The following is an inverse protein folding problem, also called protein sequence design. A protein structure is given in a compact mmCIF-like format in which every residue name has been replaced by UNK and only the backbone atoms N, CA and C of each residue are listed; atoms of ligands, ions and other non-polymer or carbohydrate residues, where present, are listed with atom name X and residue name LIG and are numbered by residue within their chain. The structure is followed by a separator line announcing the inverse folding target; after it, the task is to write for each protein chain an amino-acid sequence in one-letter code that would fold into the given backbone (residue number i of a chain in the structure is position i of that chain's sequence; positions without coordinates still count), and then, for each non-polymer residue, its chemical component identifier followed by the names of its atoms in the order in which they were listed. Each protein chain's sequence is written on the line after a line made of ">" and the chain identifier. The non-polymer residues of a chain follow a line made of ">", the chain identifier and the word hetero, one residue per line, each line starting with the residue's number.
data_IF_269900667335
#
_entry.id   IF_269900667335
#
_cell.length_a   1.000
_cell.length_b   1.000
_cell.length_c   1.000
_cell.angle_alpha   90.00
_cell.angle_beta   90.00
_cell.angle_gamma   90.00
#
_symmetry.space_group_name_H-M   'P 1'
#
loop_
_entity.id
_entity.type
_entity.pdbx_description
1 polymer ?
#
# COMPACT_ATOMS: atom_id res chain seq x y z
N UNK A 1 -0.41 2.47 -27.96
CA UNK A 1 -0.64 1.45 -27.39
C UNK A 1 1.00 0.44 -28.59
N UNK A 2 1.54 1.83 -29.10
CA UNK A 2 2.26 1.37 -29.97
C UNK A 2 3.48 0.75 -30.13
N UNK A 3 4.47 0.99 -28.55
CA UNK A 3 5.28 0.30 -28.16
C UNK A 3 4.81 -1.16 -28.15
N UNK A 4 3.77 -1.95 -27.67
CA UNK A 4 3.31 -2.96 -27.70
C UNK A 4 2.87 -3.82 -28.95
N UNK A 5 2.24 -2.62 -30.27
CA UNK A 5 1.82 -3.41 -31.54
C UNK A 5 3.29 -3.38 -32.07
N UNK A 6 4.22 -2.35 -32.07
CA UNK A 6 5.40 -2.63 -32.57
C UNK A 6 6.62 -3.81 -32.14
N UNK A 7 6.46 -3.98 -30.79
CA UNK A 7 7.47 -4.87 -29.94
C UNK A 7 7.03 -5.76 -30.05
N UNK A 8 5.90 -5.98 -29.78
CA UNK A 8 4.85 -7.83 -29.63
C UNK A 8 5.49 -8.39 -28.12
N UNK A 9 5.83 -7.31 -27.51
CA UNK A 9 6.40 -8.41 -25.76
C UNK A 9 6.01 -9.56 -25.80
N UNK A 10 6.59 -10.73 -25.25
CA UNK A 10 6.07 -12.07 -24.41
C UNK A 10 4.89 -11.76 -23.28
N UNK A 11 5.51 -10.91 -23.20
CA UNK A 11 4.11 -10.57 -21.56
C UNK A 11 4.45 -9.22 -21.64
N UNK A 12 3.04 -8.32 -21.18
CA UNK A 12 3.16 -7.10 -20.12
C UNK A 12 2.58 -6.59 -19.00
N UNK A 13 2.90 -6.33 -17.96
CA UNK A 13 2.71 -5.93 -16.80
C UNK A 13 2.25 -4.35 -16.87
N UNK A 14 0.79 -4.06 -16.53
CA UNK A 14 0.41 -2.71 -16.12
C UNK A 14 0.02 -2.39 -14.95
N UNK A 15 0.47 -1.88 -13.86
CA UNK A 15 0.05 -1.50 -12.65
C UNK A 15 -0.75 -0.23 -12.71
N UNK A 16 -1.32 0.07 -11.42
CA UNK A 16 -2.20 1.37 -11.46
C UNK A 16 -2.96 1.09 -10.22
N UNK A 17 -3.66 2.29 -9.53
CA UNK A 17 -5.10 2.65 -8.90
C UNK A 17 -5.74 1.62 -8.63
N UNK A 18 -6.47 0.71 -8.20
CA UNK A 18 -7.42 -0.04 -8.05
C UNK A 18 -9.07 0.45 -8.56
N UNK A 19 -8.90 2.14 -8.58
CA UNK A 19 -9.55 2.59 -8.65
C UNK A 19 -10.00 2.61 -10.55
N UNK A 20 -8.68 2.22 -11.01
CA UNK A 20 -8.81 2.05 -12.61
C UNK A 20 -9.90 0.70 -12.99
N UNK A 21 -9.56 -0.52 -12.30
CA UNK A 21 -10.90 -1.60 -12.30
C UNK A 21 -12.11 -1.33 -12.06
N UNK A 22 -12.48 -0.57 -10.95
CA UNK A 22 -13.57 -0.14 -9.72
C UNK A 22 -14.37 0.97 -9.66
N UNK A 23 -13.62 2.21 -10.22
CA UNK A 23 -14.58 2.98 -10.41
C UNK A 23 -15.33 3.69 -11.72
N UNK A 24 -16.56 3.66 -11.89
CA UNK A 24 -17.50 4.16 -13.06
C UNK A 24 -16.46 5.15 -14.43
N UNK A 25 -16.03 5.99 -13.20
CA UNK A 25 -15.20 6.93 -13.51
C UNK A 25 -14.20 6.71 -15.16
N UNK A 26 -13.21 5.51 -14.75
CA UNK A 26 -12.20 4.90 -15.82
C UNK A 26 -13.13 3.90 -16.51
N UNK A 27 -14.33 3.36 -16.16
CA UNK A 27 -15.03 2.16 -17.13
C UNK A 27 -14.53 2.17 -18.52
N UNK A 28 -14.29 2.90 -19.12
CA UNK A 28 -14.01 3.65 -20.43
C UNK A 28 -12.60 3.08 -21.26
N UNK A 29 -11.86 3.47 -20.11
CA UNK A 29 -10.29 3.59 -20.18
C UNK A 29 -9.80 1.87 -19.81
N UNK A 30 -10.58 1.00 -18.90
CA UNK A 30 -10.22 0.06 -18.66
C UNK A 30 -10.72 -0.66 -19.51
N UNK A 31 -12.16 -0.58 -20.34
CA UNK A 31 -12.53 -1.59 -21.70
C UNK A 31 -11.57 -1.35 -22.27
N UNK A 32 -10.86 -0.16 -22.93
CA UNK A 32 -10.10 0.44 -23.69
C UNK A 32 -9.06 -0.22 -23.63
N UNK A 33 -8.11 -0.68 -22.43
CA UNK A 33 -6.92 -1.34 -22.41
C UNK A 33 -7.08 -3.02 -22.51
N UNK A 34 -8.35 -3.16 -21.94
CA UNK A 34 -8.70 -4.68 -22.11
C UNK A 34 -9.01 -5.36 -23.71
N UNK A 35 -9.77 -4.62 -24.31
CA UNK A 35 -10.22 -4.80 -25.66
C UNK A 35 -9.18 -4.62 -26.61
N UNK A 36 -8.33 -3.81 -26.06
CA UNK A 36 -6.99 -3.47 -27.04
C UNK A 36 -6.04 -4.77 -27.23
N UNK A 37 -5.54 -5.26 -26.15
CA UNK A 37 -4.78 -6.52 -25.80
C UNK A 37 -5.40 -7.67 -26.44
N UNK A 38 -7.01 -7.69 -26.16
CA UNK A 38 -7.71 -9.04 -26.92
C UNK A 38 -7.68 -9.09 -28.72
N UNK A 39 -7.80 -7.65 -29.15
CA UNK A 39 -7.14 -6.95 -30.59
C UNK A 39 -5.93 -7.51 -30.39
N UNK A 40 -4.96 -7.21 -30.50
CA UNK A 40 -3.70 -7.72 -30.60
C UNK A 40 -3.41 -9.35 -29.84
N UNK A 41 -4.31 -10.17 -30.10
CA UNK A 41 -3.82 -11.60 -29.79
C UNK A 41 -2.96 -12.09 -28.14
N UNK A 42 -2.86 -11.49 -27.70
CA UNK A 42 -2.76 -11.58 -25.84
C UNK A 42 -4.14 -11.75 -25.29
N UNK A 43 -3.70 -13.16 -24.68
CA UNK A 43 -4.25 -13.54 -23.44
C UNK A 43 -4.33 -12.53 -22.23
N UNK A 44 -5.31 -11.82 -21.77
CA UNK A 44 -5.32 -10.80 -21.09
C UNK A 44 -6.30 -10.92 -19.94
N UNK A 45 -6.24 -10.60 -18.25
CA UNK A 45 -6.34 -10.65 -17.06
C UNK A 45 -5.86 -9.49 -16.13
N UNK A 46 -7.13 -9.03 -15.27
CA UNK A 46 -6.98 -8.28 -14.20
C UNK A 46 -6.65 -8.47 -12.95
N UNK A 47 -6.37 -7.88 -12.33
CA UNK A 47 -6.36 -8.57 -10.51
C UNK A 47 -6.57 -7.31 -9.88
N UNK A 48 -7.15 -6.91 -9.06
CA UNK A 48 -7.10 -6.00 -7.88
C UNK A 48 -6.69 -6.44 -6.40
N UNK A 49 -5.24 -6.42 -6.43
CA UNK A 49 -4.43 -6.85 -5.23
C UNK A 49 -4.46 -6.11 -4.05
N UNK A 50 -4.32 -6.62 -2.88
CA UNK A 50 -3.95 -5.75 -1.36
C UNK A 50 -2.32 -6.03 -1.12
N UNK A 51 -1.51 -5.46 -0.70
CA UNK A 51 0.14 -5.89 -0.51
C UNK A 51 0.02 -6.59 0.81
N UNK A 52 -0.82 -5.88 2.02
CA UNK A 52 -1.08 -7.62 2.99
C UNK A 52 -1.34 -8.61 2.38
N UNK A 53 -2.29 -9.20 1.91
CA UNK A 53 -2.27 -10.43 0.85
C UNK A 53 -0.76 -11.12 0.48
N UNK A 54 0.36 -10.30 0.46
CA UNK A 54 1.37 -10.76 0.07
C UNK A 54 2.41 -10.44 1.27
N UNK A 55 2.34 -10.90 2.21
CA UNK A 55 3.59 -10.17 3.38
C UNK A 55 3.80 -8.77 3.25
N UNK A 56 2.97 -8.18 3.38
CA UNK A 56 3.39 -6.08 3.69
C UNK A 56 2.87 -5.40 4.59
N UNK A 57 2.90 -5.05 5.60
CA UNK A 57 1.79 -4.25 6.40
C UNK A 57 1.31 -2.95 6.06
N UNK A 58 1.18 -3.21 4.64
CA UNK A 58 0.58 -1.98 4.25
C UNK A 58 -0.71 -1.95 3.52
N UNK A 59 -1.45 -1.55 3.82
CA UNK A 59 -3.12 -1.35 2.87
C UNK A 59 -2.55 -0.41 1.37
N UNK A 60 -2.33 -1.26 0.56
CA UNK A 60 -1.74 -0.99 -0.87
C UNK A 60 -2.54 -1.83 -2.23
N UNK A 61 -4.20 -1.34 -2.26
CA UNK A 61 -4.92 -1.61 -3.32
C UNK A 61 -4.05 -1.21 -4.54
N UNK A 62 -3.92 -2.23 -5.80
CA UNK A 62 -3.10 -2.03 -6.77
C UNK A 62 -3.92 -2.74 -7.95
N UNK A 63 -4.49 -2.12 -9.21
CA UNK A 63 -4.84 -2.98 -10.42
C UNK A 63 -3.65 -3.59 -11.06
N UNK A 64 -3.50 -4.78 -11.17
CA UNK A 64 -2.44 -5.17 -12.21
C UNK A 64 -3.49 -5.80 -13.82
N UNK A 65 -2.76 -5.51 -14.84
CA UNK A 65 -3.43 -5.77 -16.04
C UNK A 65 -2.23 -6.95 -16.43
N UNK A 66 -2.23 -8.17 -16.32
CA UNK A 66 -1.48 -8.50 -17.23
C UNK A 66 -1.52 -9.69 -18.36
N UNK A 67 -1.22 -8.86 -19.79
CA UNK A 67 -1.51 -9.57 -20.97
C UNK A 67 -0.23 -10.36 -21.29
N UNK A 68 -0.35 -11.61 -22.09
CA UNK A 68 0.73 -12.32 -22.64
C UNK A 68 0.55 -12.86 -23.42
N UNK A 69 1.06 -12.91 -24.91
CA UNK A 69 1.35 -13.93 -26.18
C UNK A 69 1.24 -15.31 -25.36
N UNK A 70 0.18 -16.04 -25.99
CA UNK A 70 -0.19 -17.81 -26.46
C UNK A 70 1.44 -18.22 -26.06
N UNK A 71 1.80 -19.35 -26.09
CA UNK A 71 2.92 -20.18 -25.97
C UNK A 71 2.66 -20.73 -27.39
N UNK A 72 4.05 -20.95 -28.12
CA UNK A 72 3.61 -21.20 -29.62
C UNK A 72 3.50 -22.63 -29.39
N UNK A 73 3.60 -23.69 -28.76
CA UNK A 73 3.55 -25.21 -28.98
C UNK A 73 2.11 -25.81 -28.22
N UNK A 74 1.29 -24.96 -27.66
CA UNK A 74 0.68 -25.71 -26.49
C UNK A 74 -0.92 -25.14 -26.95
N UNK A 75 -1.90 -25.41 -27.49
CA UNK A 75 -3.32 -25.28 -27.50
C UNK A 75 -3.94 -25.09 -26.32
N UNK A 76 -3.37 -25.57 -25.05
CA UNK A 76 -4.00 -25.39 -23.78
C UNK A 76 -3.41 -24.24 -22.81
N UNK A 77 -3.99 -23.41 -22.62
CA UNK A 77 -4.01 -22.36 -22.02
C UNK A 77 -3.75 -22.30 -20.38
N UNK A 78 -2.62 -22.95 -19.78
CA UNK A 78 -2.25 -22.59 -18.80
C UNK A 78 -3.19 -21.23 -17.73
N UNK A 79 -4.01 -20.91 -17.78
CA UNK A 79 -4.30 -19.29 -17.57
C UNK A 79 -3.71 -18.72 -16.42
N UNK A 80 -3.80 -17.40 -16.74
CA UNK A 80 -3.07 -16.65 -15.68
C UNK A 80 -3.47 -15.91 -14.97
N UNK A 81 -2.57 -17.07 -13.75
CA UNK A 81 -3.42 -16.69 -12.26
C UNK A 81 -1.85 -15.93 -11.48
N UNK A 82 -2.82 -15.77 -9.85
CA UNK A 82 -1.97 -14.93 -9.00
C UNK A 82 -1.47 -16.22 -7.76
N UNK A 83 -0.59 -16.73 -7.88
CA UNK A 83 -0.03 -17.12 -6.70
C UNK A 83 -0.02 -16.21 -5.07
N UNK A 84 -0.81 -16.90 -4.39
CA UNK A 84 -0.88 -15.87 -3.05
C UNK A 84 0.16 -16.73 -2.27
N UNK A 85 1.25 -15.98 -1.67
CA UNK A 85 1.71 -16.71 -0.65
C UNK A 85 0.69 -17.71 0.76
N UNK A 86 1.58 -18.26 1.61
CA UNK A 86 1.03 -18.90 2.67
C UNK A 86 0.81 -17.13 3.49
N UNK A 87 -0.08 -17.43 4.35
CA UNK A 87 -0.67 -16.15 5.67
C UNK A 87 0.25 -16.31 5.95
N UNK A 88 1.34 -14.77 6.02
CA UNK A 88 2.35 -14.52 6.78
C UNK A 88 1.99 -13.33 7.41
N UNK A 89 1.97 -13.91 9.18
CA UNK A 89 1.48 -12.52 9.90
C UNK A 89 3.00 -11.55 10.00
N UNK A 90 3.06 -10.54 9.42
CA UNK A 90 3.38 -9.06 9.29
C UNK A 90 2.78 -8.09 9.51
N UNK A 91 3.34 -7.27 10.71
CA UNK A 91 2.97 -6.48 11.20
C UNK A 91 4.08 -5.17 11.10
N UNK A 92 3.53 -4.01 11.45
CA UNK A 92 4.42 -2.40 11.24
C UNK A 92 6.08 -2.80 11.72
N UNK A 93 5.45 -3.13 13.08
CA UNK A 93 7.04 -3.77 14.01
C UNK A 93 7.72 -4.07 13.57
N UNK A 94 7.36 -5.66 12.89
CA UNK A 94 8.35 -6.53 12.13
C UNK A 94 8.98 -5.91 10.67
N UNK A 95 8.53 -5.06 10.34
CA UNK A 95 9.06 -4.12 9.33
C UNK A 95 9.45 -3.11 9.39
N UNK A 96 8.98 -1.82 10.34
CA UNK A 96 10.01 -0.53 10.29
C UNK A 96 11.03 -0.29 11.25
N UNK A 97 11.81 0.56 10.79
CA UNK A 97 13.02 0.53 10.92
C UNK A 97 13.28 1.01 12.77
N UNK A 98 14.09 -0.07 13.32
CA UNK A 98 14.41 0.31 14.99
C UNK A 98 14.90 2.14 15.29
N UNK A 99 14.29 2.89 15.57
CA UNK A 99 14.58 4.44 15.56
C UNK A 99 14.19 4.35 16.84
N UNK A 100 14.69 6.19 17.59
CA UNK A 100 14.17 6.57 18.93
C UNK A 100 13.00 6.91 18.87
N UNK A 101 12.27 7.20 20.02
CA UNK A 101 11.34 7.90 19.81
C UNK A 101 11.53 9.10 19.38
N UNK A 102 10.14 10.05 19.20
CA UNK A 102 10.43 11.57 18.43
C UNK A 102 9.18 12.24 19.39
N UNK A 103 9.36 13.39 19.56
CA UNK A 103 8.55 14.02 20.39
C UNK A 103 7.39 14.81 18.67
N UNK A 104 6.51 14.65 19.34
CA UNK A 104 5.22 15.30 18.13
C UNK A 104 5.95 16.78 17.25
N UNK A 105 5.74 16.42 16.04
CA UNK A 105 5.66 17.35 15.07
C UNK A 105 4.87 18.84 15.33
N UNK A 106 5.77 19.95 15.24
CA UNK A 106 4.67 21.01 15.98
C UNK A 106 3.92 21.49 14.13
N UNK A 107 2.84 20.24 14.00
CA UNK A 107 2.07 20.82 12.61
C UNK A 107 0.90 21.10 12.88
N UNK A 108 0.15 22.01 12.41
CA UNK A 108 -1.53 22.45 12.82
C UNK A 108 -2.35 20.77 12.61
N UNK A 109 -2.77 21.24 13.64
CA UNK A 109 -3.86 20.03 14.15
C UNK A 109 -3.05 18.65 14.53
N UNK A 110 -1.73 18.26 14.70
CA UNK A 110 -1.28 16.93 14.82
C UNK A 110 -1.97 16.50 15.89
N UNK A 111 -1.84 17.12 16.90
CA UNK A 111 -2.79 16.80 18.31
C UNK A 111 -3.96 16.46 18.23
N UNK A 112 -4.45 17.05 17.55
CA UNK A 112 -6.29 17.15 17.19
C UNK A 112 -6.31 15.65 16.68
N UNK A 113 -6.00 15.52 15.51
CA UNK A 113 -6.19 14.41 14.79
C UNK A 113 -5.40 12.81 15.54
N UNK A 114 -3.95 13.24 16.59
CA UNK A 114 -4.08 12.15 17.18
C UNK A 114 -5.38 11.35 18.10
N UNK A 115 -5.93 12.18 18.76
CA UNK A 115 -7.07 12.54 19.52
C UNK A 115 -8.22 11.88 19.03
N UNK A 116 -8.25 12.41 17.90
CA UNK A 116 -9.04 11.95 17.01
C UNK A 116 -8.92 10.16 16.79
N UNK A 117 -8.22 10.05 16.04
CA UNK A 117 -7.83 9.06 15.75
C UNK A 117 -7.80 8.21 16.40
N UNK A 118 -7.25 8.22 17.67
CA UNK A 118 -6.86 7.08 19.40
C UNK A 118 -8.92 6.82 19.60
N UNK A 119 -9.67 7.40 19.85
CA UNK A 119 -11.15 7.72 20.24
C UNK A 119 -11.73 6.82 19.46
N UNK A 120 -11.63 6.98 17.96
CA UNK A 120 -12.02 6.23 16.49
C UNK A 120 -11.82 4.63 17.04
N UNK A 121 -10.32 4.54 17.47
CA UNK A 121 -9.77 3.24 17.17
C UNK A 121 -10.69 2.63 18.73
N UNK A 122 -10.65 3.29 19.62
CA UNK A 122 -11.41 2.99 20.93
C UNK A 122 -12.45 2.22 21.16
N UNK A 123 -13.67 3.48 20.11
CA UNK A 123 -15.08 3.42 19.43
C UNK A 123 -15.37 1.79 19.14
N UNK A 124 -14.19 1.49 17.90
CA UNK A 124 -14.25 0.08 17.08
C UNK A 124 -13.56 -0.75 17.82
N UNK A 125 -13.24 -0.80 19.25
CA UNK A 125 -13.17 -1.67 20.18
C UNK A 125 -11.37 -2.49 19.94
N UNK A 126 -11.02 -1.52 20.07
CA UNK A 126 -9.43 -2.04 19.29
C UNK A 126 -8.78 -1.36 20.97
N UNK A 127 -8.41 -3.00 21.27
CA UNK A 127 -7.32 -2.77 22.16
C UNK A 127 -5.35 -2.06 21.90
N UNK A 128 -5.77 -0.58 22.34
CA UNK A 128 -4.34 0.08 21.98
C UNK A 128 -3.26 -0.15 22.79
N UNK A 129 -3.38 -0.90 23.69
CA UNK A 129 -1.89 -1.20 24.45
C UNK A 129 -0.98 -2.52 23.77
N UNK A 130 -1.86 -3.13 22.71
CA UNK A 130 -1.38 -4.44 21.88
C UNK A 130 -1.16 -4.14 20.42
N UNK A 131 -1.50 -2.90 20.16
CA UNK A 131 -1.41 -2.80 18.95
C UNK A 131 -0.80 -2.01 18.04
N UNK A 132 0.22 -1.57 17.28
CA UNK A 132 0.31 0.26 17.50
C UNK A 132 -0.26 0.14 16.00
N UNK A 133 -0.71 1.58 15.99
CA UNK A 133 -1.47 2.64 15.30
C UNK A 133 -0.76 3.36 14.53
N UNK A 134 -0.78 3.46 13.33
CA UNK A 134 -0.46 4.37 12.17
C UNK A 134 -1.61 5.56 11.74
N UNK A 135 -1.72 6.72 12.12
CA UNK A 135 -1.99 7.76 12.30
C UNK A 135 -1.48 9.00 11.38
N UNK A 136 -2.48 9.46 10.19
CA UNK A 136 -1.94 10.83 9.33
C UNK A 136 -2.49 11.77 10.67
N UNK A 137 -0.72 12.46 10.29
CA UNK A 137 -1.57 13.85 11.32
C UNK A 137 -1.06 14.90 10.62
N UNK A 138 -1.08 14.74 9.02
CA UNK A 138 -1.14 16.22 8.26
C UNK A 138 -2.40 15.95 7.31
N UNK A 139 -3.51 15.37 7.69
CA UNK A 139 -4.69 15.52 6.92
C UNK A 139 -5.44 16.12 7.99
N UNK A 140 -6.47 16.37 7.46
CA UNK A 140 -7.85 17.08 8.14
C UNK A 140 -8.45 15.67 8.59
N UNK A 141 -9.44 15.92 10.31
CA UNK A 141 -9.61 14.60 10.54
C UNK A 141 -10.68 13.91 9.72
N UNK A 142 -11.44 15.03 8.70
CA UNK A 142 -12.46 14.31 7.37
C UNK A 142 -11.58 12.97 6.85
N UNK A 143 -10.51 13.52 6.33
CA UNK A 143 -9.83 13.10 5.06
C UNK A 143 -8.63 12.16 5.99
N UNK A 144 -7.85 12.04 7.07
CA UNK A 144 -7.20 11.23 8.26
C UNK A 144 -7.66 9.82 7.83
N UNK A 145 -6.22 9.43 7.82
CA UNK A 145 -6.30 7.91 7.60
C UNK A 145 -5.51 7.15 8.78
N UNK A 146 -6.19 6.18 9.73
CA UNK A 146 -5.92 5.65 10.75
C UNK A 146 -5.76 4.37 10.87
N UNK A 147 -4.91 3.43 10.82
CA UNK A 147 -4.98 1.56 10.98
C UNK A 147 -3.74 1.45 12.39
N UNK A 148 -4.37 0.12 12.65
CA UNK A 148 -3.10 -0.67 12.95
C UNK A 148 -2.63 -1.95 12.70
N UNK A 149 -1.52 -1.90 12.86
CA UNK A 149 -0.44 -3.18 12.42
C UNK A 149 -0.31 -3.34 11.36
N UNK A 150 -1.07 -2.16 10.73
CA UNK A 150 -0.71 -1.65 9.31
C UNK A 150 0.06 0.33 8.70
N UNK A 151 0.41 0.02 8.16
CA UNK A 151 0.28 1.43 7.35
C UNK A 151 -1.10 1.65 6.22
N UNK A 152 -1.54 2.74 5.96
CA UNK A 152 -2.28 3.21 4.76
C UNK A 152 -1.48 2.89 3.63
N UNK A 153 -1.76 3.88 2.61
CA UNK A 153 -1.42 3.76 1.41
C UNK A 153 -0.09 5.01 1.45
N UNK A 154 1.07 4.72 1.24
CA UNK A 154 1.81 5.55 1.30
C UNK A 154 1.80 5.91 -0.27
N UNK A 155 1.65 7.42 -0.33
CA UNK A 155 1.05 8.40 -1.22
C UNK A 155 2.37 9.62 -1.64
N UNK A 156 3.02 10.09 -2.93
CA UNK A 156 4.33 10.45 -2.82
C UNK A 156 3.71 12.02 -2.05
N UNK A 157 2.40 12.59 -1.87
CA UNK A 157 2.46 13.68 -0.69
C UNK A 157 2.55 13.10 0.50
N UNK A 158 2.45 12.28 0.91
CA UNK A 158 2.74 11.81 2.63
C UNK A 158 3.67 11.56 2.68
N UNK A 159 4.59 10.75 1.80
CA UNK A 159 6.23 10.65 1.78
C UNK A 159 6.73 11.57 2.16
N UNK A 160 6.77 13.33 1.39
CA UNK A 160 6.93 14.48 1.68
C UNK A 160 7.10 14.67 2.96
N UNK A 161 5.71 15.29 3.28
CA UNK A 161 5.18 15.56 4.38
C UNK A 161 5.97 15.11 5.65
N UNK A 162 6.43 13.44 5.52
CA UNK A 162 6.46 12.58 6.92
C UNK A 162 5.21 12.28 7.40
N UNK A 163 3.97 12.68 6.86
CA UNK A 163 2.79 12.63 7.37
C UNK A 163 1.83 11.46 8.29
N UNK A 164 2.65 10.77 8.52
CA UNK A 164 2.07 9.07 9.51
C UNK A 164 2.89 9.19 10.61
N UNK A 165 2.75 9.46 11.67
CA UNK A 165 2.80 8.85 12.91
C UNK A 165 2.89 7.46 13.76
N UNK A 166 3.86 6.66 14.22
CA UNK A 166 3.50 5.83 14.87
C UNK A 166 3.06 5.58 15.88
N UNK A 167 2.23 5.30 17.00
CA UNK A 167 1.69 5.39 18.48
C UNK A 167 1.24 3.99 18.79
N UNK A 168 1.75 3.71 20.30
CA UNK A 168 1.29 2.74 20.94
C UNK A 168 0.51 3.67 22.23
N UNK A 169 -1.14 3.46 22.69
CA UNK A 169 -1.14 4.10 23.33
C UNK A 169 -1.54 3.32 24.33
N UNK A 170 -0.63 3.72 25.73
CA UNK A 170 -0.99 3.33 26.94
C UNK A 170 -2.42 2.88 27.91
N UNK A 171 -2.76 1.80 28.27
CA UNK A 171 -4.12 1.52 29.16
C UNK A 171 -4.98 2.98 29.77
N UNK A 172 -3.75 3.63 30.91
CA UNK A 172 -4.12 4.65 31.87
C UNK A 172 -3.87 5.76 32.04
N UNK A 173 -3.32 5.97 31.08
CA UNK A 173 -3.07 7.67 30.42
C UNK A 173 -2.70 7.76 28.85
N UNK A 174 -3.22 8.76 28.39
CA UNK A 174 -2.71 9.37 26.87
C UNK A 174 -1.36 9.28 26.92
N UNK A 175 -0.59 9.17 27.58
CA UNK A 175 0.68 8.70 27.33
C UNK A 175 1.27 7.88 26.39
N UNK A 176 1.62 8.25 25.33
CA UNK A 176 2.13 7.28 24.01
C UNK A 176 3.12 7.08 24.86
N UNK A 177 3.40 5.61 24.43
CA UNK A 177 4.48 5.03 24.63
C UNK A 177 5.63 4.68 23.27
N UNK A 178 5.55 4.56 22.58
CA UNK A 178 6.54 4.63 21.38
C UNK A 178 5.93 6.13 20.01
N UNK A 179 6.43 6.88 19.64
CA UNK A 179 5.82 7.83 19.21
C UNK A 179 7.25 8.55 18.21
N UNK A 180 6.68 8.34 16.87
CA UNK A 180 7.85 8.94 15.67
C UNK A 180 6.87 9.19 14.73
N UNK A 181 7.77 9.95 13.39
CA UNK A 181 7.29 9.73 12.43
C UNK A 181 8.18 9.13 11.37
N UNK A 182 7.00 8.60 10.26
CA UNK A 182 7.16 7.66 9.42
C UNK A 182 8.77 8.36 9.02
N UNK A 183 9.79 7.38 8.95
CA UNK A 183 11.01 7.66 7.67
C UNK A 183 11.32 7.25 6.78
N UNK A 184 12.09 7.90 5.55
CA UNK A 184 12.39 7.19 4.18
C UNK A 184 12.58 5.29 4.40
N UNK A 185 13.42 5.27 4.86
CA UNK A 185 13.73 3.38 5.90
C UNK A 185 12.66 2.46 5.69
N UNK A 186 11.48 3.21 6.69
CA UNK A 186 10.09 2.68 7.04
C UNK A 186 9.78 2.90 5.96
N UNK A 187 8.95 3.95 5.17
CA UNK A 187 8.55 3.69 3.48
C UNK A 187 9.07 2.66 2.50
N UNK A 188 10.25 2.59 2.38
CA UNK A 188 11.03 1.73 1.68
C UNK A 188 10.76 0.46 2.30
N UNK A 189 10.94 0.27 3.46
CA UNK A 189 10.93 -1.20 3.94
C UNK A 189 9.10 -1.39 4.16
N UNK A 190 8.24 -0.69 3.99
CA UNK A 190 6.55 -1.06 3.87
C UNK A 190 6.73 -1.26 2.28
N UNK A 191 6.96 -0.71 1.36
CA UNK A 191 7.58 -1.07 -0.49
C UNK A 191 8.31 -2.60 -0.51
N UNK A 192 8.38 -3.09 0.22
CA UNK A 192 9.30 -4.35 0.66
C UNK A 192 10.37 -4.17 -0.46
N UNK A 193 11.49 -3.06 -0.31
CA UNK A 193 12.61 -2.74 -0.47
C UNK A 193 13.22 -3.03 1.08
N UNK A 194 14.65 -4.22 0.67
CA UNK A 194 15.35 -4.23 1.32
C UNK A 194 16.13 -2.60 2.20
N UNK A 195 16.32 -3.01 3.35
CA UNK A 195 17.04 -1.83 3.87
C UNK A 195 18.82 -1.58 3.49
N UNK A 196 19.38 -2.80 3.43
CA UNK A 196 20.46 -2.93 2.51
C UNK A 196 20.43 -2.58 0.98
N UNK A 197 19.98 -2.55 0.70
CA UNK A 197 19.48 -2.05 -0.73
C UNK A 197 19.47 -0.15 -0.93
N UNK A 198 18.98 0.11 0.01
CA UNK A 198 19.15 1.94 0.34
C UNK A 198 20.57 2.54 0.58
N UNK A 199 21.75 1.30 0.91
CA UNK A 199 22.60 1.91 1.20
C UNK A 199 23.80 2.14 0.58
N UNK A 200 23.82 1.49 -0.59
CA UNK A 200 24.20 1.66 -1.99
C UNK A 200 23.64 2.84 -2.93
N UNK A 201 22.77 3.38 -2.27
CA UNK A 201 22.50 4.65 -3.35
C UNK A 201 22.53 6.09 -3.04
N UNK A 202 23.66 6.47 -2.27
CA UNK A 202 23.77 7.45 -1.89
C UNK A 202 25.53 8.03 -2.69
#
# INVERSE_FOLDING_TARGET
>A
MDYVTARRPRAVVLENVAALAKHQKYRATFKFIMTTFKKLKYQVKAFVLDSREFGLPQRRRRCYIIAALPPKSLSNTSGISVKRPKAVNVNLESVLAKKPKETLPDAPGARRNIKAALRKLRKDGIDLAKQECCVDIAAGVKFQQVSTNCSPTLTRARGKTKGFWFTKALPVVLRLSAHRTICVEDMAALQGFRLSELAGAT
#
